data_IF_119220292392
#
_entry.id   IF_119220292392
#
_cell.length_a   1.000
_cell.length_b   1.000
_cell.length_c   1.000
_cell.angle_alpha   90.00
_cell.angle_beta   90.00
_cell.angle_gamma   90.00
#
_symmetry.space_group_name_H-M   'P 1'
#
loop_
_entity.id
_entity.type
_entity.pdbx_description
1 polymer ?
#
# COMPACT_ATOMS: atom_id res chain seq x y z
N UNK A 1 -12.07 -13.45 -7.26
CA UNK A 1 -10.85 -13.11 -6.74
C UNK A 1 -10.95 -12.36 -5.30
N UNK A 2 -10.59 -12.31 -4.04
CA UNK A 2 -10.44 -12.11 -2.81
C UNK A 2 -9.15 -11.57 -2.76
N UNK A 3 -8.66 -10.13 -2.23
CA UNK A 3 -7.46 -9.88 -1.83
C UNK A 3 -7.68 -8.97 -1.08
N UNK A 4 -7.07 -9.18 1.02
CA UNK A 4 -6.98 -8.40 1.30
C UNK A 4 -5.94 -8.85 2.39
N UNK A 5 -5.43 -7.40 2.37
CA UNK A 5 -4.05 -6.91 2.92
C UNK A 5 -4.09 -5.76 4.50
N UNK A 6 -3.71 -5.79 5.32
CA UNK A 6 -3.20 -5.00 6.41
C UNK A 6 -1.96 -4.19 6.59
N UNK A 7 -1.58 -2.94 6.39
CA UNK A 7 -0.34 -2.38 5.99
C UNK A 7 0.00 -2.22 8.19
N UNK A 8 1.29 -2.02 8.15
CA UNK A 8 2.15 -2.01 9.52
C UNK A 8 2.42 -0.33 9.63
N UNK A 9 1.82 -0.03 10.60
CA UNK A 9 2.40 1.89 10.88
C UNK A 9 3.54 2.35 10.20
N UNK A 10 4.37 1.46 10.40
CA UNK A 10 5.73 1.88 10.25
C UNK A 10 5.47 1.89 8.29
N UNK A 11 4.83 0.92 7.76
CA UNK A 11 4.73 0.98 6.44
C UNK A 11 3.74 2.09 5.56
N UNK A 12 2.62 2.05 6.50
CA UNK A 12 1.88 3.75 6.39
C UNK A 12 2.75 4.71 6.46
N UNK A 13 3.62 5.04 7.46
CA UNK A 13 3.92 6.12 6.89
C UNK A 13 5.16 6.57 6.23
N UNK A 14 5.58 5.37 5.84
CA UNK A 14 6.95 5.33 4.44
C UNK A 14 5.93 5.46 3.33
N UNK A 15 4.64 4.68 2.98
CA UNK A 15 4.00 4.80 1.65
C UNK A 15 3.77 6.26 1.36
N UNK A 16 3.33 6.98 2.86
CA UNK A 16 2.53 8.12 2.76
C UNK A 16 3.62 9.41 2.73
N UNK A 17 4.88 9.49 3.54
CA UNK A 17 5.82 9.83 2.79
C UNK A 17 6.77 10.22 2.38
N UNK A 18 7.31 8.89 1.79
CA UNK A 18 8.15 8.58 1.04
C UNK A 18 7.96 8.19 -0.63
N UNK A 19 7.20 7.29 -0.45
CA UNK A 19 6.84 6.30 -2.02
C UNK A 19 6.23 6.92 -2.55
N UNK A 20 5.05 6.90 -2.49
CA UNK A 20 3.82 7.70 -3.44
C UNK A 20 4.36 9.28 -3.79
N UNK A 21 4.44 9.54 -2.83
CA UNK A 21 5.03 11.18 -3.53
C UNK A 21 5.65 11.48 -4.52
N UNK A 22 6.77 10.03 -4.16
CA UNK A 22 8.14 10.28 -5.06
C UNK A 22 7.46 9.57 -6.31
N UNK A 23 6.46 8.50 -6.74
CA UNK A 23 6.18 8.19 -7.84
C UNK A 23 5.41 8.89 -8.27
N UNK A 24 4.23 9.71 -7.47
CA UNK A 24 3.31 10.69 -8.18
C UNK A 24 3.76 11.67 -9.03
N UNK A 25 4.74 12.17 -8.41
CA UNK A 25 6.10 13.00 -8.94
C UNK A 25 6.43 12.51 -10.23
N UNK A 26 6.75 11.09 -10.39
CA UNK A 26 7.29 11.09 -11.62
C UNK A 26 6.62 10.83 -12.83
N UNK A 27 5.15 10.60 -12.29
CA UNK A 27 4.07 10.87 -13.37
C UNK A 27 4.11 9.18 -13.98
N UNK A 28 4.66 7.97 -12.97
CA UNK A 28 4.85 6.63 -13.27
C UNK A 28 3.50 5.85 -12.81
N UNK A 29 2.68 5.16 -13.84
CA UNK A 29 1.56 4.34 -13.41
C UNK A 29 2.23 3.18 -12.52
N UNK A 30 1.91 2.74 -11.22
CA UNK A 30 2.40 1.40 -10.13
C UNK A 30 1.29 0.59 -10.86
N UNK A 31 2.02 -0.84 -10.60
CA UNK A 31 1.60 -2.34 -10.37
C UNK A 31 1.59 -2.52 -9.46
N UNK A 32 0.81 -3.33 -8.31
CA UNK A 32 0.96 -3.91 -7.55
C UNK A 32 0.97 -5.14 -8.02
N UNK A 33 2.37 -6.12 -7.71
CA UNK A 33 2.76 -7.36 -8.42
C UNK A 33 2.67 -8.61 -7.75
N UNK A 34 2.28 -9.75 -7.10
CA UNK A 34 2.48 -10.94 -6.94
C UNK A 34 2.93 -11.97 -7.88
N UNK A 35 4.22 -12.17 -7.14
CA UNK A 35 5.26 -12.93 -8.56
C UNK A 35 5.67 -11.90 -10.19
N UNK A 36 6.64 -11.89 -10.33
CA UNK A 36 6.63 -10.85 -11.59
C UNK A 36 6.29 -11.97 -12.64
N UNK A 37 5.87 -11.30 -13.50
CA UNK A 37 5.60 -12.01 -14.97
C UNK A 37 6.86 -11.42 -15.88
N UNK A 38 7.82 -12.31 -16.20
CA UNK A 38 8.68 -11.66 -17.45
C UNK A 38 8.78 -10.52 -18.01
N UNK A 39 9.63 -9.88 -17.65
CA UNK A 39 10.09 -8.11 -17.91
C UNK A 39 10.37 -7.56 -19.56
N UNK A 40 9.74 -7.26 -20.18
CA UNK A 40 10.36 -6.89 -21.39
C UNK A 40 9.35 -5.29 -21.10
N UNK A 41 10.33 -4.55 -20.92
CA UNK A 41 10.48 -3.21 -20.58
C UNK A 41 11.06 -2.55 -19.07
N UNK A 42 11.00 -0.98 -19.44
CA UNK A 42 11.39 -0.24 -18.52
C UNK A 42 10.10 0.09 -17.57
N UNK A 43 10.57 -0.97 -16.56
CA UNK A 43 9.46 -1.07 -15.41
C UNK A 43 10.44 -0.20 -13.88
N UNK A 44 9.77 0.34 -12.70
CA UNK A 44 10.24 0.59 -11.71
C UNK A 44 9.02 -0.54 -11.04
N UNK A 45 10.23 -1.56 -10.48
CA UNK A 45 9.30 -2.83 -9.89
C UNK A 45 9.79 -2.41 -8.43
N UNK A 46 9.46 -2.05 -7.63
CA UNK A 46 9.57 -2.36 -5.97
C UNK A 46 8.35 -3.47 -5.64
N UNK A 47 9.61 -4.34 -5.01
CA UNK A 47 9.04 -5.51 -4.47
C UNK A 47 9.78 -5.61 -2.99
N UNK A 48 8.18 -5.97 -2.44
CA UNK A 48 8.79 -6.06 -0.91
C UNK A 48 8.30 -7.45 -0.33
N UNK A 49 8.71 -8.16 0.67
CA UNK A 49 8.31 -9.32 1.43
C UNK A 49 7.41 -9.11 1.93
N UNK A 50 5.99 -9.94 1.60
CA UNK A 50 4.74 -9.82 2.67
C UNK A 50 4.36 -9.61 4.09
N UNK A 51 5.69 -10.41 4.45
CA UNK A 51 6.03 -10.68 6.11
C UNK A 51 6.78 -8.83 6.47
N UNK A 52 7.00 -8.17 5.67
CA UNK A 52 7.58 -6.84 5.86
C UNK A 52 6.37 -6.27 5.74
N UNK A 53 5.72 -6.14 4.99
CA UNK A 53 4.61 -4.46 4.45
C UNK A 53 3.41 -4.93 5.73
N UNK A 54 3.11 -6.33 5.63
CA UNK A 54 1.66 -6.03 5.88
C UNK A 54 1.91 -7.03 7.40
N UNK A 55 0.54 -6.41 8.27
CA UNK A 55 0.38 -7.62 9.46
C UNK A 55 -0.76 -8.37 9.11
N UNK A 56 -1.54 -8.74 8.35
CA UNK A 56 -2.35 -10.07 8.33
C UNK A 56 -2.55 -9.78 6.57
N UNK A 57 -2.30 -10.72 5.83
CA UNK A 57 -2.60 -10.59 3.96
C UNK A 57 -2.85 -12.41 4.00
N UNK A 58 -3.69 -11.74 2.96
CA UNK A 58 -5.20 -12.79 2.80
C UNK A 58 -5.01 -12.81 1.33
N UNK A 59 -4.99 -13.62 0.35
CA UNK A 59 -5.23 -13.83 -1.06
C UNK A 59 -5.84 -15.36 -1.68
N UNK A 60 -6.81 -15.23 -2.58
CA UNK A 60 -7.30 -15.97 -3.16
C UNK A 60 -7.94 -15.66 -4.54
N UNK A 61 -6.96 -16.57 -4.93
CA UNK A 61 -7.25 -16.50 -6.83
C UNK A 61 -7.21 -17.71 -7.63
N UNK A 62 -7.56 -17.99 -8.54
CA UNK A 62 -7.84 -19.39 -9.93
C UNK A 62 -6.12 -19.12 -10.30
N UNK A 63 -5.30 -17.73 -10.59
CA UNK A 63 -3.77 -18.25 -11.08
C UNK A 63 -3.06 -18.44 -9.58
N UNK A 64 -2.95 -19.63 -9.08
CA UNK A 64 -1.38 -19.78 -8.06
C UNK A 64 -1.96 -18.87 -6.93
N UNK A 65 -2.99 -18.24 -6.81
CA UNK A 65 -3.05 -17.15 -5.45
C UNK A 65 -2.17 -16.10 -5.63
N UNK A 66 -1.79 -15.07 -7.32
CA UNK A 66 -1.23 -14.52 -7.74
C UNK A 66 -2.73 -13.46 -8.31
N UNK A 67 -1.91 -11.92 -8.20
CA UNK A 67 -2.75 -10.72 -8.34
C UNK A 67 -1.50 -9.74 -8.93
N UNK A 68 -2.03 -9.12 -9.82
CA UNK A 68 -1.44 -7.95 -10.34
C UNK A 68 -3.21 -6.83 -11.18
N UNK A 69 -2.81 -5.93 -10.06
CA UNK A 69 -3.88 -4.78 -10.58
C UNK A 69 -3.30 -3.37 -10.49
N UNK A 70 -3.55 -2.56 -11.43
CA UNK A 70 -3.02 -1.28 -11.63
C UNK A 70 -4.10 0.04 -10.76
N UNK A 71 -3.10 0.66 -9.91
CA UNK A 71 -3.99 1.75 -9.53
C UNK A 71 -3.04 3.13 -9.77
N UNK A 72 -4.13 4.05 -9.48
CA UNK A 72 -3.96 5.20 -9.74
C UNK A 72 -3.12 5.92 -8.38
N UNK A 73 -1.74 6.53 -8.66
CA UNK A 73 -1.15 6.68 -7.40
C UNK A 73 -1.61 7.99 -6.46
N UNK A 74 -2.19 8.85 -7.39
CA UNK A 74 -2.79 9.77 -6.65
C UNK A 74 -3.70 9.79 -5.55
N UNK A 75 -4.99 9.23 -6.16
CA UNK A 75 -5.86 8.40 -5.43
C UNK A 75 -5.24 7.52 -3.98
N UNK A 76 -4.44 6.72 -3.97
CA UNK A 76 -3.59 5.71 -3.31
C UNK A 76 -3.11 6.65 -2.36
N UNK A 77 -2.26 7.67 -3.30
CA UNK A 77 -1.77 8.62 -1.75
C UNK A 77 -2.73 9.35 -1.04
N UNK A 78 -4.07 10.08 -1.45
CA UNK A 78 -4.86 10.80 -0.81
C UNK A 78 -5.71 9.22 0.10
N UNK A 79 -5.87 8.45 -0.30
CA UNK A 79 -6.19 7.63 0.46
C UNK A 79 -5.84 7.04 2.00
N UNK A 80 -4.41 7.09 1.45
CA UNK A 80 -3.46 6.88 2.90
C UNK A 80 -3.29 7.78 3.81
N UNK A 81 -2.99 9.19 2.90
CA UNK A 81 -2.89 10.46 3.97
C UNK A 81 -4.59 10.57 4.92
N UNK A 82 -5.80 10.15 4.08
CA UNK A 82 -6.95 10.23 4.37
C UNK A 82 -6.72 9.50 6.27
N UNK A 83 -6.58 7.40 5.94
CA UNK A 83 -6.09 6.96 6.78
C UNK A 83 -5.61 7.30 7.60
N UNK A 84 -3.96 8.46 7.56
CA UNK A 84 -3.00 8.38 8.60
C UNK A 84 -3.95 9.79 9.56
N UNK A 85 -4.68 10.28 9.13
CA UNK A 85 -5.57 11.95 9.44
C UNK A 85 -6.20 11.06 10.66
N UNK A 86 -7.03 10.14 10.11
CA UNK A 86 -8.62 9.25 10.73
C UNK A 86 -7.61 8.77 12.26
N UNK A 87 -6.64 7.58 12.24
CA UNK A 87 -5.52 7.36 13.00
C UNK A 87 -5.56 8.04 13.90
N UNK A 88 -4.90 9.72 14.02
CA UNK A 88 -4.41 10.49 14.45
C UNK A 88 -5.54 10.95 15.06
N UNK A 89 -6.63 11.07 14.48
CA UNK A 89 -7.72 11.74 15.43
C UNK A 89 -8.44 10.93 16.43
N UNK A 90 -8.35 9.72 16.14
CA UNK A 90 -8.63 8.47 17.18
C UNK A 90 -7.51 8.50 18.28
N UNK A 91 -6.07 8.81 18.02
CA UNK A 91 -5.39 8.66 18.96
C UNK A 91 -5.75 9.63 20.15
N UNK A 92 -6.09 10.93 19.17
CA UNK A 92 -5.96 12.01 20.11
C UNK A 92 -7.06 12.46 20.89
N UNK A 93 -8.48 11.73 20.54
CA UNK A 93 -9.42 11.36 21.70
C UNK A 93 -9.61 10.34 22.22
N UNK A 94 -8.81 9.67 21.87
CA UNK A 94 -8.69 8.45 22.77
C UNK A 94 -8.06 9.24 24.61
N UNK A 95 -7.09 9.72 24.22
CA UNK A 95 -6.00 10.34 25.02
C UNK A 95 -6.74 11.36 26.05
N UNK A 96 -7.46 12.08 25.22
CA UNK A 96 -8.54 13.12 25.45
C UNK A 96 -10.10 12.51 27.17
N UNK A 97 -10.11 11.78 26.65
CA UNK A 97 -10.89 10.63 27.24
C UNK A 97 -10.58 10.03 28.76
N UNK A 98 -9.31 10.12 28.54
CA UNK A 98 -8.52 9.47 29.67
C UNK A 98 -7.93 10.45 30.61
N UNK A 99 -8.20 11.45 30.27
CA UNK A 99 -8.02 12.90 31.84
C UNK A 99 -9.50 13.17 32.48
#
# INVERSE_FOLDING_TARGET
MKFKAFLTENEVNLLEKRFLPALNKMGKKAYFLHNLLSGEGIQCVAQFHKETLFDDYCISSQNEDSIAFAVDILLLLLAVRSSVSIFSQIGAAGSAASL
#
